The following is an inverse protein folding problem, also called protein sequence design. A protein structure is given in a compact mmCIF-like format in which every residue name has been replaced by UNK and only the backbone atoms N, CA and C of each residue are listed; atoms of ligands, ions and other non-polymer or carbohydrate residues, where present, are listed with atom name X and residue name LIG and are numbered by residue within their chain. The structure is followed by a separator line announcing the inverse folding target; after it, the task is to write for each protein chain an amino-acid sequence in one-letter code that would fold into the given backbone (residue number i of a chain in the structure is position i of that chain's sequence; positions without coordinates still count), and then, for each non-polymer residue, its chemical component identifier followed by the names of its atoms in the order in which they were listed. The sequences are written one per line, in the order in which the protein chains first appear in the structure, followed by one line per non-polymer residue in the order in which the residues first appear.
data_IF_178426514275
#
_entry.id   IF_178426514275
#
_cell.length_a   1.000
_cell.length_b   1.000
_cell.length_c   1.000
_cell.angle_alpha   90.00
_cell.angle_beta   90.00
_cell.angle_gamma   90.00
#
_symmetry.space_group_name_H-M   'P 1'
#
loop_
_entity.id
_entity.type
_entity.pdbx_description
1 polymer ?
#
# COMPACT_ATOMS: atom_id res chain seq x y z
N UNK A 1 -38.36 -0.29 -6.04
CA UNK A 1 -39.45 0.28 -6.84
C UNK A 1 -39.48 1.05 -6.52
N UNK A 2 -38.66 2.29 -6.31
CA UNK A 2 -39.29 3.69 -5.42
C UNK A 2 -38.05 4.68 -6.22
N UNK A 3 -38.64 5.17 -7.19
CA UNK A 3 -37.89 6.41 -7.47
C UNK A 3 -38.00 8.22 -7.07
N UNK A 4 -37.27 8.06 -6.44
CA UNK A 4 -36.54 9.74 -5.94
C UNK A 4 -35.89 10.66 -6.66
N UNK A 5 -36.46 11.67 -7.15
CA UNK A 5 -36.66 12.83 -8.10
C UNK A 5 -35.84 13.56 -7.60
N UNK A 6 -34.21 13.50 -8.33
CA UNK A 6 -33.76 15.25 -8.34
C UNK A 6 -34.65 16.69 -9.02
N UNK A 7 -34.39 17.40 -8.21
CA UNK A 7 -35.02 18.76 -8.22
C UNK A 7 -33.72 19.69 -8.78
N UNK A 8 -34.03 20.42 -9.69
CA UNK A 8 -32.49 21.63 -10.04
C UNK A 8 -33.48 22.88 -9.55
N UNK A 9 -32.11 23.55 -9.33
CA UNK A 9 -32.90 25.27 -8.86
C UNK A 9 -31.47 25.49 -8.49
N UNK A 10 -30.57 26.97 -8.86
CA UNK A 10 -31.07 27.90 -9.91
C UNK A 10 -29.95 28.50 -9.90
N UNK A 11 -29.84 29.39 -10.94
CA UNK A 11 -28.30 30.38 -11.72
C UNK A 11 -28.91 31.64 -10.75
N UNK A 12 -27.86 31.97 -9.84
CA UNK A 12 -27.84 33.43 -9.80
C UNK A 12 -26.68 34.55 -9.95
N UNK A 13 -26.96 35.51 -11.06
CA UNK A 13 -25.58 36.07 -11.59
C UNK A 13 -26.23 38.19 -11.05
N UNK A 14 -25.15 38.28 -11.03
CA UNK A 14 -24.42 40.03 -10.64
C UNK A 14 -23.03 40.71 -11.23
N UNK A 15 -23.66 41.03 -12.93
CA UNK A 15 -23.32 42.25 -13.37
C UNK A 15 -22.72 43.42 -12.16
N UNK A 16 -21.53 44.28 -12.47
CA UNK A 16 -21.13 45.13 -13.81
C UNK A 16 -19.49 45.81 -13.42
N UNK A 17 -18.77 45.45 -14.56
CA UNK A 17 -18.33 46.91 -14.64
C UNK A 17 -17.56 47.03 -15.90
N UNK A 18 -18.12 48.35 -16.32
CA UNK A 18 -17.41 48.69 -17.86
C UNK A 18 -16.04 49.42 -17.76
N UNK A 19 -15.16 49.51 -18.45
CA UNK A 19 -15.08 50.30 -20.09
C UNK A 19 -13.66 49.63 -20.72
N UNK A 20 -13.33 49.65 -21.74
CA UNK A 20 -13.06 50.65 -23.04
C UNK A 20 -11.65 50.18 -23.11
N UNK A 21 -10.71 49.53 -23.88
CA UNK A 21 -10.17 50.51 -25.30
C UNK A 21 -10.45 48.98 -26.58
N UNK A 22 -10.00 49.55 -27.87
CA UNK A 22 -10.54 49.12 -29.00
C UNK A 22 -9.55 49.70 -29.91
N UNK A 23 -8.92 49.61 -31.43
CA UNK A 23 -8.92 47.89 -31.95
C UNK A 23 -7.91 47.70 -32.21
N UNK A 24 -7.66 46.39 -33.00
CA UNK A 24 -6.92 46.05 -34.06
C UNK A 24 -6.60 45.04 -34.93
N UNK A 25 -7.14 44.35 -35.76
CA UNK A 25 -6.82 43.59 -37.29
C UNK A 25 -7.04 42.43 -36.95
N UNK A 26 -7.91 41.48 -37.77
CA UNK A 26 -8.37 40.44 -37.93
C UNK A 26 -8.25 40.04 -39.30
N UNK A 27 -7.40 38.70 -39.93
CA UNK A 27 -8.25 38.08 -41.13
C UNK A 27 -7.03 37.79 -41.90
N UNK A 28 -6.56 36.65 -41.91
CA UNK A 28 -6.34 35.60 -43.41
C UNK A 28 -5.79 35.97 -44.35
N UNK A 29 -4.43 35.40 -44.73
CA UNK A 29 -4.19 34.79 -45.41
C UNK A 29 -3.47 33.52 -45.26
N UNK A 30 -4.03 32.26 -45.82
CA UNK A 30 -3.36 30.86 -46.07
C UNK A 30 -2.57 31.06 -47.25
N UNK A 31 -1.76 29.53 -46.80
CA UNK A 31 -1.16 29.13 -47.83
C UNK A 31 -0.26 27.87 -47.01
N UNK A 32 -0.83 26.65 -47.60
CA UNK A 32 -0.39 25.13 -47.33
C UNK A 32 1.35 24.92 -47.45
N UNK A 33 1.64 24.05 -45.86
CA UNK A 33 2.96 23.68 -46.31
C UNK A 33 3.20 21.93 -47.30
N UNK A 34 3.99 21.78 -48.38
CA UNK A 34 4.60 21.57 -48.94
C UNK A 34 4.39 19.65 -47.99
N UNK A 35 3.48 18.74 -48.50
CA UNK A 35 3.41 17.43 -47.84
C UNK A 35 4.19 16.68 -49.79
N UNK A 36 5.75 16.06 -49.10
CA UNK A 36 6.04 15.10 -50.27
C UNK A 36 5.10 13.70 -50.53
N UNK A 37 4.91 13.55 -51.58
CA UNK A 37 3.96 12.14 -51.97
C UNK A 37 4.91 10.91 -51.64
N UNK A 38 4.35 10.12 -50.97
CA UNK A 38 4.61 8.90 -50.21
C UNK A 38 3.17 8.09 -50.92
N UNK A 39 3.42 7.18 -51.94
CA UNK A 39 2.78 6.24 -52.88
C UNK A 39 2.17 5.24 -51.80
N UNK A 40 1.09 4.58 -51.83
CA UNK A 40 0.86 3.57 -50.54
C UNK A 40 0.92 2.17 -51.03
N UNK A 41 1.70 1.68 -50.90
CA UNK A 41 2.12 -0.05 -50.94
C UNK A 41 1.22 -0.60 -50.93
N UNK A 42 0.88 -1.80 -51.40
CA UNK A 42 -0.65 -2.49 -51.17
C UNK A 42 -0.34 -3.49 -49.72
N UNK A 43 -1.53 -3.76 -49.26
CA UNK A 43 -1.47 -4.64 -48.31
C UNK A 43 -1.46 -6.21 -48.50
N UNK A 44 -0.19 -7.02 -48.04
CA UNK A 44 -0.51 -8.13 -48.65
C UNK A 44 -0.91 -9.35 -47.09
N UNK A 45 -1.88 -10.04 -47.16
CA UNK A 45 -2.46 -10.41 -46.65
C UNK A 45 -2.03 -12.07 -46.92
N UNK A 46 -1.22 -12.51 -46.36
CA UNK A 46 -0.71 -14.34 -46.34
C UNK A 46 -2.18 -15.25 -46.06
N UNK A 47 -2.96 -15.31 -46.72
CA UNK A 47 -3.87 -16.65 -46.71
C UNK A 47 -3.23 -17.55 -47.64
N UNK A 48 -2.75 -18.84 -47.00
CA UNK A 48 -2.19 -19.95 -47.97
C UNK A 48 -3.29 -20.92 -48.53
N UNK A 49 -3.06 -21.08 -49.88
CA UNK A 49 -3.77 -21.42 -50.91
C UNK A 49 -3.11 -23.04 -51.23
N UNK A 50 -3.58 -23.98 -50.59
CA UNK A 50 -3.86 -25.35 -51.50
C UNK A 50 -4.77 -25.31 -52.25
N UNK A 51 -4.34 -25.63 -53.73
CA UNK A 51 -5.01 -26.11 -54.75
C UNK A 51 -3.76 -27.22 -56.01
N UNK A 52 -4.24 -27.86 -56.69
CA UNK A 52 -4.94 -28.72 -56.90
C UNK A 52 -4.61 -29.69 -57.68
N UNK A 53 -5.01 -31.62 -57.80
CA UNK A 53 -5.78 -32.08 -58.17
C UNK A 53 -5.85 -33.01 -59.02
N UNK A 54 -6.81 -34.04 -59.08
CA UNK A 54 -6.93 -35.36 -60.13
C UNK A 54 -7.61 -36.33 -58.90
N UNK A 55 -8.26 -37.42 -59.35
CA UNK A 55 -9.22 -37.36 -60.70
C UNK A 55 -10.47 -38.23 -60.06
N UNK A 56 -11.69 -38.21 -60.79
CA UNK A 56 -13.34 -38.89 -61.00
C UNK A 56 -13.95 -39.19 -59.79
N UNK A 57 -15.15 -39.28 -60.35
CA UNK A 57 -16.45 -39.92 -59.38
C UNK A 57 -16.92 -41.39 -60.14
N UNK A 58 -17.02 -42.02 -59.01
CA UNK A 58 -18.23 -43.34 -59.57
C UNK A 58 -19.17 -43.29 -58.41
N UNK A 59 -20.64 -43.36 -58.38
CA UNK A 59 -21.39 -43.83 -57.80
C UNK A 59 -21.80 -45.03 -57.35
N UNK A 60 -21.74 -45.59 -56.02
CA UNK A 60 -21.89 -46.56 -55.40
C UNK A 60 -23.17 -46.76 -54.05
N UNK A 61 -24.03 -47.33 -53.87
CA UNK A 61 -25.01 -47.21 -53.14
C UNK A 61 -24.58 -47.68 -51.14
N UNK A 62 -25.45 -46.83 -50.77
CA UNK A 62 -25.39 -47.26 -49.16
C UNK A 62 -25.84 -48.67 -48.77
N UNK A 63 -25.25 -49.17 -47.91
CA UNK A 63 -25.38 -50.21 -47.26
C UNK A 63 -26.12 -49.47 -45.72
N UNK A 64 -27.48 -50.09 -45.18
CA UNK A 64 -27.71 -49.68 -43.79
C UNK A 64 -27.04 -50.85 -42.45
N UNK A 65 -26.18 -50.21 -42.15
CA UNK A 65 -25.66 -51.21 -40.96
C UNK A 65 -26.48 -50.83 -39.60
N UNK A 66 -27.31 -52.05 -39.13
CA UNK A 66 -28.36 -51.73 -38.04
C UNK A 66 -27.02 -52.12 -36.61
N UNK A 67 -26.73 -51.35 -36.23
CA UNK A 67 -25.71 -51.01 -34.83
C UNK A 67 -26.61 -51.81 -33.48
N UNK A 68 -26.44 -52.63 -33.20
CA UNK A 68 -26.68 -53.45 -31.36
C UNK A 68 -25.98 -52.33 -30.86
N UNK A 69 -26.68 -51.20 -29.89
CA UNK A 69 -25.90 -51.00 -28.41
C UNK A 69 -25.36 -51.61 -27.90
N UNK A 70 -23.92 -51.42 -28.13
CA UNK A 70 -23.06 -52.13 -26.90
C UNK A 70 -23.02 -50.82 -25.57
N UNK A 71 -23.44 -51.32 -24.64
CA UNK A 71 -23.88 -50.89 -23.09
C UNK A 71 -22.36 -50.36 -22.94
N UNK A 72 -21.94 -49.32 -22.61
CA UNK A 72 -20.69 -48.84 -21.87
C UNK A 72 -20.81 -48.52 -20.32
N UNK A 73 -19.92 -49.28 -19.56
CA UNK A 73 -20.06 -49.43 -18.28
C UNK A 73 -20.02 -48.12 -17.85
N UNK A 74 -21.39 -47.46 -16.99
CA UNK A 74 -21.32 -46.24 -16.08
C UNK A 74 -19.88 -46.41 -15.59
N UNK A 75 -19.24 -45.34 -15.34
CA UNK A 75 -18.34 -45.30 -14.17
C UNK A 75 -18.91 -44.70 -12.86
N UNK A 76 -18.99 -45.28 -12.06
CA UNK A 76 -19.46 -44.78 -10.74
C UNK A 76 -19.23 -43.57 -10.20
N UNK A 77 -19.82 -42.71 -9.40
CA UNK A 77 -18.93 -41.12 -9.11
C UNK A 77 -18.17 -41.80 -7.78
N UNK A 78 -16.88 -41.27 -8.80
CA UNK A 78 -16.04 -41.57 -7.25
C UNK A 78 -16.35 -40.08 -5.77
N UNK A 79 -16.39 -40.54 -4.98
CA UNK A 79 -17.21 -39.72 -3.98
C UNK A 79 -15.80 -38.18 -3.68
N UNK A 80 -16.85 -37.01 -4.01
CA UNK A 80 -15.54 -36.16 -3.71
C UNK A 80 -15.47 -35.44 -2.03
N UNK A 81 -14.52 -36.00 -1.76
CA UNK A 81 -13.89 -35.47 -0.64
C UNK A 81 -14.40 -34.36 0.03
N UNK A 82 -15.76 -34.36 0.64
CA UNK A 82 -16.06 -33.04 1.73
C UNK A 82 -15.08 -32.44 2.45
N UNK A 83 -14.18 -31.41 1.92
CA UNK A 83 -13.59 -30.69 2.79
C UNK A 83 -13.89 -30.75 4.37
N UNK A 84 -13.03 -31.14 4.76
CA UNK A 84 -13.14 -31.45 6.13
C UNK A 84 -13.26 -29.82 6.90
N UNK A 85 -14.05 -29.74 8.22
CA UNK A 85 -14.25 -28.34 8.84
C UNK A 85 -12.47 -27.68 9.29
N UNK A 86 -12.13 -26.65 8.50
CA UNK A 86 -10.97 -26.18 8.90
C UNK A 86 -10.54 -25.70 9.82
N UNK A 87 -9.47 -25.86 10.31
CA UNK A 87 -9.37 -25.59 12.23
C UNK A 87 -9.33 -24.29 12.54
N UNK A 88 -10.32 -24.07 13.45
CA UNK A 88 -10.38 -22.73 14.02
C UNK A 88 -9.00 -22.19 14.68
N UNK A 89 -8.29 -21.20 13.88
CA UNK A 89 -7.58 -20.54 15.06
C UNK A 89 -7.47 -20.15 16.78
N UNK A 90 -6.82 -20.35 17.54
CA UNK A 90 -6.46 -20.30 19.02
C UNK A 90 -6.73 -18.87 18.92
N UNK A 91 -7.93 -18.44 20.16
CA UNK A 91 -7.35 -16.77 20.67
C UNK A 91 -6.14 -16.34 20.30
N UNK A 92 -5.94 -14.89 20.31
CA UNK A 92 -4.91 -14.32 20.42
C UNK A 92 -4.58 -14.04 21.27
N UNK A 93 -3.32 -13.77 21.61
CA UNK A 93 -2.75 -13.69 22.79
C UNK A 93 -2.49 -11.79 23.00
N UNK A 94 -2.60 -11.05 24.08
CA UNK A 94 -2.84 -10.06 24.22
C UNK A 94 -1.75 -9.42 25.64
N UNK A 95 -0.32 -8.77 25.46
CA UNK A 95 0.28 -8.21 26.65
C UNK A 95 0.16 -7.34 26.95
N UNK A 96 -0.03 -7.33 28.59
CA UNK A 96 0.19 -5.77 29.56
C UNK A 96 1.10 -4.76 29.47
N UNK A 97 1.23 -3.75 29.41
CA UNK A 97 2.27 -2.90 29.60
C UNK A 97 2.74 -2.34 30.58
N UNK A 98 3.36 -1.58 31.50
CA UNK A 98 3.70 -0.51 32.33
C UNK A 98 2.79 0.70 31.73
N UNK A 99 2.38 1.42 32.90
CA UNK A 99 2.06 2.63 32.25
C UNK A 99 3.20 3.59 31.52
N UNK A 100 3.43 4.44 30.56
CA UNK A 100 4.28 4.96 29.98
C UNK A 100 5.15 4.11 29.30
N UNK A 101 5.06 3.16 28.92
CA UNK A 101 5.29 1.71 28.26
C UNK A 101 4.60 2.15 27.04
N UNK A 102 5.39 2.13 25.79
CA UNK A 102 4.53 2.34 24.11
C UNK A 102 4.15 0.85 23.71
N UNK A 103 3.14 0.22 23.79
CA UNK A 103 2.78 -0.79 23.21
C UNK A 103 3.25 -1.23 21.62
N UNK A 104 3.05 -0.13 20.97
CA UNK A 104 3.78 -0.09 19.43
C UNK A 104 5.78 -0.93 19.37
N UNK A 105 6.18 -0.49 20.88
CA UNK A 105 7.89 -0.80 20.28
C UNK A 105 8.11 -1.31 22.01
N UNK A 106 7.40 -1.27 23.01
CA UNK A 106 8.03 -1.92 23.92
C UNK A 106 8.96 -1.29 25.23
N UNK A 107 9.19 0.20 24.66
CA UNK A 107 10.13 1.10 25.18
C UNK A 107 9.39 2.25 25.98
N UNK A 108 10.26 2.56 27.03
CA UNK A 108 9.08 3.21 28.03
C UNK A 108 9.55 4.73 27.22
N UNK A 109 8.22 5.93 27.28
CA UNK A 109 8.82 7.16 26.67
C UNK A 109 8.93 8.38 27.87
N UNK A 110 9.53 9.01 27.85
CA UNK A 110 10.42 10.28 28.19
C UNK A 110 8.91 10.85 29.17
N UNK A 111 7.45 11.00 28.57
CA UNK A 111 6.08 11.68 28.76
C UNK A 111 5.31 10.72 28.55
N UNK A 112 4.53 9.90 29.62
CA UNK A 112 3.66 9.30 29.26
C UNK A 112 2.79 9.85 28.68
N UNK A 113 2.23 11.16 29.28
CA UNK A 113 0.94 11.94 28.30
C UNK A 113 1.08 11.93 27.13
N UNK A 114 2.06 11.35 26.49
CA UNK A 114 2.10 11.42 24.87
C UNK A 114 1.27 9.86 24.34
N UNK A 115 1.68 9.13 25.09
CA UNK A 115 0.19 7.91 24.74
C UNK A 115 -1.25 8.19 25.36
N UNK A 116 -1.39 9.08 25.43
CA UNK A 116 -2.81 9.41 26.08
C UNK A 116 -3.51 10.29 24.86
N UNK A 117 -3.51 9.64 23.49
CA UNK A 117 -3.78 9.74 21.97
C UNK A 117 -4.01 8.44 21.55
N UNK A 118 -4.85 8.72 20.42
CA UNK A 118 -4.66 7.66 18.97
C UNK A 118 -3.32 8.07 18.44
N UNK A 119 -2.65 6.69 17.47
CA UNK A 119 -1.73 6.78 16.80
C UNK A 119 -1.63 7.92 15.70
N UNK A 120 -0.58 8.60 15.31
CA UNK A 120 -0.93 9.56 14.38
C UNK A 120 -0.11 8.66 12.75
N UNK A 121 -0.91 8.30 11.49
CA UNK A 121 -0.58 7.45 10.76
C UNK A 121 -0.60 8.32 9.32
N UNK A 122 0.97 8.70 9.17
CA UNK A 122 1.28 9.54 7.66
C UNK A 122 1.47 8.55 5.99
N UNK A 123 1.23 9.05 5.82
CA UNK A 123 1.28 8.41 3.97
C UNK A 123 2.85 9.19 3.99
N UNK A 124 3.72 8.51 3.53
CA UNK A 124 5.09 9.01 3.01
C UNK A 124 5.47 8.39 1.78
N UNK A 125 5.30 9.23 0.37
CA UNK A 125 6.16 8.82 -0.96
C UNK A 125 7.29 7.48 -0.46
N UNK A 126 7.36 7.01 -1.38
CA UNK A 126 9.10 6.38 -1.71
C UNK A 126 9.36 7.03 -3.33
N UNK A 127 8.34 7.60 -3.85
CA UNK A 127 8.13 7.55 -5.16
C UNK A 127 7.76 9.18 -6.09
N UNK A 128 8.34 9.89 -6.50
CA UNK A 128 9.67 9.56 -7.30
C UNK A 128 11.01 9.79 -6.54
N UNK A 129 12.29 9.51 -7.05
CA UNK A 129 13.08 9.00 -5.83
C UNK A 129 13.95 10.89 -5.82
N UNK A 130 13.52 11.51 -6.58
CA UNK A 130 13.65 13.15 -5.92
C UNK A 130 12.94 13.39 -4.91
N UNK A 131 12.20 12.74 -4.37
CA UNK A 131 11.48 12.94 -2.75
C UNK A 131 12.49 12.28 -2.51
N UNK A 132 13.77 11.99 -2.21
CA UNK A 132 14.17 11.43 -1.38
C UNK A 132 15.76 12.24 -0.96
N UNK A 133 15.61 12.52 0.08
CA UNK A 133 15.79 11.25 1.53
C UNK A 133 14.57 11.87 1.92
N UNK A 134 13.58 11.01 2.87
CA UNK A 134 12.26 11.03 3.49
C UNK A 134 12.59 11.99 4.76
N UNK A 135 11.54 12.82 5.30
CA UNK A 135 11.56 13.31 6.37
C UNK A 135 10.43 12.62 7.56
N UNK A 136 11.41 12.37 8.95
CA UNK A 136 10.60 12.14 9.79
C UNK A 136 10.34 10.66 9.75
N UNK A 137 10.94 9.80 9.10
CA UNK A 137 11.21 8.23 9.50
C UNK A 137 11.91 7.76 10.36
N UNK A 138 12.99 8.76 11.39
CA UNK A 138 14.00 8.06 12.10
C UNK A 138 12.83 8.27 13.48
N UNK A 139 11.78 9.11 13.36
CA UNK A 139 11.11 8.81 14.09
C UNK A 139 9.75 8.13 14.65
N UNK A 140 9.66 7.16 13.60
CA UNK A 140 8.38 6.95 13.55
C UNK A 140 8.50 5.88 14.32
N UNK A 141 7.31 5.06 15.01
CA UNK A 141 7.50 3.42 16.23
C UNK A 141 7.26 2.87 14.97
N UNK A 142 6.73 2.63 13.87
CA UNK A 142 6.66 1.55 12.86
C UNK A 142 6.84 2.13 11.43
N UNK A 143 6.72 1.44 10.48
CA UNK A 143 6.70 1.73 9.20
C UNK A 143 6.34 0.66 8.39
N UNK A 144 5.19 1.06 7.50
CA UNK A 144 4.57 0.39 6.90
C UNK A 144 5.10 0.07 5.17
N UNK A 145 5.96 -0.21 4.79
CA UNK A 145 6.32 -0.34 3.20
C UNK A 145 5.62 -1.39 2.49
N UNK A 146 4.51 -1.24 1.35
CA UNK A 146 4.10 -1.73 0.37
C UNK A 146 3.78 -1.49 -1.05
N UNK A 147 3.46 -2.04 -1.47
CA UNK A 147 3.35 -1.87 -3.37
C UNK A 147 2.26 -1.19 -3.71
N UNK A 148 2.24 -0.38 -4.64
CA UNK A 148 1.47 0.93 -4.80
C UNK A 148 0.71 0.53 -6.44
N UNK A 149 0.97 -0.23 -6.91
CA UNK A 149 0.63 -0.30 -8.30
C UNK A 149 2.12 0.18 -9.23
N UNK A 150 2.05 0.15 -10.56
CA UNK A 150 3.20 0.57 -11.46
C UNK A 150 4.70 0.33 -10.90
N UNK A 151 5.07 -0.97 -10.20
CA UNK A 151 6.13 -0.93 -9.71
C UNK A 151 6.61 -0.35 -8.51
N UNK A 152 5.66 0.57 -7.98
CA UNK A 152 6.46 1.39 -7.37
C UNK A 152 6.11 1.05 -5.51
N UNK A 153 6.35 1.46 -4.33
CA UNK A 153 5.68 1.36 -3.13
C UNK A 153 6.19 2.75 -2.80
N UNK A 154 5.21 2.36 -0.91
CA UNK A 154 5.30 3.79 -0.30
C UNK A 154 5.07 3.17 1.50
N UNK A 155 5.65 4.16 1.69
CA UNK A 155 5.53 3.95 3.24
C UNK A 155 4.43 4.35 3.78
N UNK A 156 3.69 3.73 5.14
CA UNK A 156 2.76 4.58 5.89
C UNK A 156 3.49 4.86 7.48
N UNK A 157 3.65 5.40 8.01
CA UNK A 157 4.68 5.99 9.18
C UNK A 157 3.71 6.07 10.42
N UNK A 158 4.24 5.21 11.63
CA UNK A 158 3.16 5.70 12.59
C UNK A 158 3.80 6.37 13.35
N UNK A 159 3.69 7.04 14.11
CA UNK A 159 4.04 7.95 15.45
C UNK A 159 3.16 7.91 16.65
N UNK A 160 3.33 7.40 17.68
CA UNK A 160 2.63 7.80 18.81
C UNK A 160 3.57 8.16 20.17
N UNK A 161 4.99 7.38 20.51
CA UNK A 161 6.13 7.37 21.39
C UNK A 161 6.22 9.03 21.17
N UNK A 162 7.05 9.05 20.22
CA UNK A 162 7.39 10.33 19.81
C UNK A 162 6.45 11.22 18.44
N UNK A 163 6.77 12.56 18.50
CA UNK A 163 5.90 13.45 17.23
C UNK A 163 7.12 13.99 16.24
N UNK A 164 6.83 13.78 15.34
CA UNK A 164 7.94 14.26 14.22
C UNK A 164 7.39 15.38 13.52
N UNK A 165 8.25 16.61 13.83
CA UNK A 165 7.71 18.03 13.48
C UNK A 165 7.61 18.31 11.65
N UNK A 166 8.09 17.37 10.54
CA UNK A 166 8.17 17.56 9.33
C UNK A 166 7.99 16.03 9.15
N UNK A 167 7.24 15.40 8.50
CA UNK A 167 7.04 14.75 7.62
C UNK A 167 6.75 14.40 6.51
N UNK A 168 7.39 13.37 5.61
CA UNK A 168 7.05 13.49 4.01
C UNK A 168 8.19 13.04 3.15
N UNK A 169 8.10 13.41 1.81
CA UNK A 169 6.79 14.04 1.31
C UNK A 169 5.60 13.28 1.09
N UNK A 170 4.31 14.10 1.76
CA UNK A 170 3.04 13.13 1.83
C UNK A 170 2.33 12.93 0.36
N UNK A 171 1.67 11.86 0.52
CA UNK A 171 1.43 11.06 -0.93
C UNK A 171 0.22 10.59 -0.71
N UNK A 172 -0.25 10.08 -1.63
CA UNK A 172 -1.91 9.74 -1.80
C UNK A 172 -2.13 8.06 -1.33
N UNK A 173 -3.33 8.56 -0.40
CA UNK A 173 -3.94 7.25 0.20
C UNK A 173 -4.07 5.86 -0.46
N UNK A 174 -4.38 4.72 0.01
CA UNK A 174 -4.22 3.72 -0.63
C UNK A 174 -5.74 2.72 0.53
N UNK A 175 -5.95 1.44 -0.67
CA UNK A 175 -7.50 0.72 0.46
C UNK A 175 -6.92 0.28 1.52
N UNK A 176 -5.81 -0.46 1.28
CA UNK A 176 -5.05 -0.94 2.53
C UNK A 176 -4.44 0.06 3.88
N UNK A 177 -4.64 1.11 3.47
CA UNK A 177 -4.38 2.15 4.96
C UNK A 177 -5.92 2.44 5.53
N UNK A 178 -6.87 2.01 5.13
CA UNK A 178 -7.87 2.23 5.49
C UNK A 178 -7.71 0.66 6.26
N UNK A 179 -7.54 -0.19 6.13
CA UNK A 179 -7.51 -1.53 7.02
C UNK A 179 -6.13 -1.40 7.99
N UNK A 180 -5.11 -0.92 8.03
CA UNK A 180 -4.25 -0.51 8.72
C UNK A 180 -4.38 0.61 10.05
N UNK A 181 -4.96 1.87 9.32
CA UNK A 181 -6.07 3.01 10.42
C UNK A 181 -6.27 2.03 11.12
N UNK A 182 -7.14 1.47 10.44
CA UNK A 182 -8.67 0.88 11.90
C UNK A 182 -7.87 -0.18 12.86
N UNK A 183 -6.98 -0.61 12.13
CA UNK A 183 -5.36 -2.36 13.66
C UNK A 183 -5.74 -1.56 14.31
N UNK A 184 -4.63 -0.24 13.87
CA UNK A 184 -3.79 0.67 14.54
C UNK A 184 -4.71 1.76 15.07
N UNK A 185 -6.11 1.72 14.87
CA UNK A 185 -7.32 3.16 15.21
C UNK A 185 -6.71 4.49 15.56
N UNK A 186 -5.86 4.64 14.07
CA UNK A 186 -4.97 6.00 14.26
C UNK A 186 -5.63 7.36 13.43
N UNK A 187 -5.15 8.09 13.21
CA UNK A 187 -5.58 9.14 12.82
C UNK A 187 -4.77 9.26 11.39
N UNK A 188 -5.59 9.02 10.36
CA UNK A 188 -4.71 8.80 9.14
C UNK A 188 -4.56 10.18 8.47
N UNK A 189 -3.22 10.72 8.26
CA UNK A 189 -2.80 11.75 7.76
C UNK A 189 -2.47 11.61 5.96
N UNK A 190 -3.17 11.89 5.09
CA UNK A 190 -2.52 11.59 3.37
C UNK A 190 -2.96 12.48 2.49
N UNK A 191 -2.25 12.66 1.25
CA UNK A 191 -2.03 13.58 -0.04
C UNK A 191 -3.35 14.05 -0.10
N UNK A 192 -4.10 13.14 -1.07
CA UNK A 192 -5.55 12.69 -1.57
C UNK A 192 -5.35 11.50 -1.90
N UNK A 193 -6.73 10.66 -2.34
CA UNK A 193 -6.81 9.44 -3.28
C UNK A 193 -7.66 8.72 -4.03
N UNK A 194 -7.77 8.26 -4.67
CA UNK A 194 -8.90 7.95 -6.09
C UNK A 194 -9.93 8.28 -5.52
N UNK A 195 -10.95 8.60 -6.21
CA UNK A 195 -11.98 9.07 -5.25
C UNK A 195 -13.09 7.91 -4.60
N UNK A 196 -12.39 6.27 -5.25
CA UNK A 196 -13.25 5.30 -4.53
C UNK A 196 -12.27 5.02 -3.43
N UNK A 197 -11.07 5.30 -3.24
CA UNK A 197 -10.55 4.95 -2.36
C UNK A 197 -10.52 6.23 -1.09
N UNK A 198 -11.12 7.41 -1.48
CA UNK A 198 -11.41 7.98 -0.63
C UNK A 198 -12.76 7.45 0.12
N UNK A 199 -13.89 7.41 -0.65
CA UNK A 199 -15.05 6.87 0.06
C UNK A 199 -14.84 5.41 0.80
N UNK A 200 -13.80 4.35 0.31
CA UNK A 200 -13.88 3.40 1.87
C UNK A 200 -12.81 3.93 2.72
N UNK A 201 -11.69 5.08 2.80
CA UNK A 201 -11.18 5.84 3.82
C UNK A 201 -12.38 6.18 4.56
N UNK A 202 -13.17 6.91 4.34
CA UNK A 202 -14.41 7.66 4.81
C UNK A 202 -15.27 6.82 5.46
N UNK A 203 -15.12 6.07 4.89
CA UNK A 203 -16.48 4.96 5.47
C UNK A 203 -15.68 3.89 6.69
N UNK A 204 -14.36 3.59 6.87
CA UNK A 204 -13.81 3.01 7.75
C UNK A 204 -13.26 3.78 8.96
N UNK A 205 -13.04 4.38 8.39
CA UNK A 205 -12.18 5.98 9.44
C UNK A 205 -13.39 7.17 9.68
N UNK A 206 -13.96 7.45 8.78
CA UNK A 206 -15.18 8.64 9.27
C UNK A 206 -13.84 9.94 9.61
N UNK A 207 -14.02 10.93 10.30
CA UNK A 207 -13.21 11.86 10.52
C UNK A 207 -11.95 11.49 10.67
N UNK A 208 -11.32 10.45 11.20
CA UNK A 208 -10.00 10.29 11.08
C UNK A 208 -9.40 10.20 9.74
N UNK A 209 -9.99 10.17 8.54
CA UNK A 209 -9.39 10.26 7.79
C UNK A 209 -9.01 11.88 7.31
N UNK A 210 -7.83 12.32 7.52
CA UNK A 210 -7.19 13.12 7.04
C UNK A 210 -6.37 13.44 5.81
N UNK A 211 -7.29 14.57 5.04
CA UNK A 211 -6.74 15.25 3.53
C UNK A 211 -5.98 16.35 3.70
N UNK A 212 -4.76 16.16 2.70
CA UNK A 212 -4.31 17.48 2.76
C UNK A 212 -5.28 18.92 2.28
N UNK A 213 -6.11 18.64 1.36
CA UNK A 213 -7.12 19.36 0.69
C UNK A 213 -7.97 20.05 1.89
N UNK A 214 -8.31 19.58 3.02
CA UNK A 214 -8.97 19.74 3.98
C UNK A 214 -8.34 20.33 5.18
N UNK A 215 -7.01 20.02 5.17
CA UNK A 215 -6.25 20.53 6.70
C UNK A 215 -5.61 21.95 6.44
N UNK A 216 -5.35 22.77 7.10
CA UNK A 216 -4.82 23.99 7.68
C UNK A 216 -3.04 23.52 7.59
N UNK A 217 -2.11 24.54 7.16
CA UNK A 217 -1.35 24.82 7.99
C UNK A 217 -1.27 25.00 9.53
N UNK A 218 -0.48 24.43 10.46
CA UNK A 218 0.61 22.98 10.02
C UNK A 218 0.37 21.80 10.03
N UNK A 219 -0.71 21.41 10.39
CA UNK A 219 -1.35 19.74 10.17
C UNK A 219 -0.14 19.30 9.25
N UNK A 220 -0.52 20.04 7.86
CA UNK A 220 0.07 19.60 6.66
C UNK A 220 0.31 21.23 5.54
N UNK A 221 1.33 21.01 5.38
CA UNK A 221 1.94 22.35 4.51
C UNK A 221 2.32 22.27 3.01
N UNK A 222 2.03 22.76 2.02
CA UNK A 222 2.74 22.47 1.16
C UNK A 222 1.71 22.62 -0.49
N UNK A 223 2.09 23.09 -1.31
CA UNK A 223 1.25 23.16 -2.80
C UNK A 223 0.38 22.07 -3.64
N UNK A 224 1.27 21.40 -3.60
CA UNK A 224 1.11 19.87 -4.51
C UNK A 224 1.17 18.53 -4.14
N UNK A 225 0.42 17.75 -4.05
CA UNK A 225 0.66 15.95 -3.99
C UNK A 225 0.88 15.24 -5.03
N UNK A 226 1.47 16.20 -6.02
CA UNK A 226 1.99 15.29 -7.73
C UNK A 226 3.71 16.02 -7.60
N UNK A 227 3.82 17.04 -6.95
CA UNK A 227 5.05 17.32 -6.33
C UNK A 227 6.25 16.49 -5.65
N UNK A 228 7.14 16.15 -6.13
CA UNK A 228 7.84 14.89 -5.27
C UNK A 228 8.61 15.46 -3.63
N UNK A 229 8.62 16.72 -3.72
CA UNK A 229 8.78 17.21 -2.44
C UNK A 229 7.94 18.01 -2.12
N UNK A 230 6.73 18.05 -2.78
CA UNK A 230 5.43 18.99 -2.48
C UNK A 230 4.43 19.20 -1.34
N UNK A 231 4.43 18.77 -0.46
CA UNK A 231 3.68 18.66 0.71
C UNK A 231 4.40 17.36 1.93
N UNK A 232 4.27 18.50 2.93
CA UNK A 232 4.94 17.58 4.68
C UNK A 232 3.72 17.91 5.73
N UNK A 233 3.61 16.91 6.19
CA UNK A 233 2.95 17.26 7.71
C UNK A 233 3.73 17.36 8.40
N UNK A 234 2.93 17.41 9.85
CA UNK A 234 3.33 17.61 11.61
C UNK A 234 2.76 16.73 11.94
N UNK A 235 2.97 15.83 12.48
CA UNK A 235 2.45 14.23 13.64
C UNK A 235 1.87 15.51 14.88
N UNK A 236 2.59 15.89 16.03
CA UNK A 236 1.75 16.89 16.58
C UNK A 236 0.90 17.43 16.11
N UNK A 237 1.20 18.56 15.10
CA UNK A 237 -0.37 19.68 14.74
C UNK A 237 -1.25 18.51 14.25
N UNK A 238 -0.99 17.83 13.74
CA UNK A 238 -2.33 16.61 13.09
C UNK A 238 -3.28 16.31 15.11
N UNK A 239 -2.41 15.81 15.62
CA UNK A 239 -2.36 15.11 16.96
C UNK A 239 -3.51 16.32 17.58
N UNK A 240 -3.36 17.92 17.29
CA UNK A 240 -3.72 19.11 18.36
C UNK A 240 -4.86 19.00 17.40
N UNK A 241 -4.88 19.34 16.17
CA UNK A 241 -6.59 19.79 15.03
C UNK A 241 -7.30 18.65 15.32
N UNK A 242 -7.03 17.18 14.83
CA UNK A 242 -8.19 16.34 15.85
C UNK A 242 -8.90 16.53 16.95
N UNK A 243 -7.58 16.87 18.03
CA UNK A 243 -8.23 17.37 19.47
C UNK A 243 -9.18 18.87 19.29
N UNK A 244 -9.01 19.95 18.10
CA UNK A 244 -9.96 20.94 18.28
C UNK A 244 -10.72 21.11 17.76
N UNK A 245 -11.02 20.01 16.67
CA UNK A 245 -11.97 19.95 15.95
C UNK A 245 -12.90 18.64 16.32
N UNK A 246 -12.85 18.29 17.11
CA UNK A 246 -13.86 17.30 18.28
C UNK A 246 -13.30 15.66 17.57
N UNK A 247 -12.23 15.39 16.82
CA UNK A 247 -12.21 14.29 16.31
C UNK A 247 -11.59 13.49 17.61
N UNK A 248 -12.40 12.02 17.44
CA UNK A 248 -11.87 11.49 18.69
C UNK A 248 -10.47 10.89 19.21
N UNK A 249 -9.93 11.47 19.84
CA UNK A 249 -8.28 11.22 19.99
C UNK A 249 -8.09 10.72 21.49
N UNK A 250 -9.05 9.99 22.19
CA UNK A 250 -9.13 8.99 23.29
C UNK A 250 -8.11 8.00 22.73
N UNK A 251 -7.40 7.62 23.70
CA UNK A 251 -5.76 6.54 23.85
C UNK A 251 -7.08 4.70 23.08
N UNK A 252 -6.25 4.39 22.27
CA UNK A 252 -6.99 3.11 21.50
C UNK A 252 -6.30 2.01 22.72
N UNK A 253 -6.67 0.51 22.50
CA UNK A 253 -6.09 -0.28 23.05
C UNK A 253 -4.97 -1.00 21.70
N UNK A 254 -3.63 -0.62 21.85
CA UNK A 254 -2.92 -1.18 21.15
C UNK A 254 -1.76 -2.23 21.33
N UNK A 255 -2.32 -3.08 22.14
CA UNK A 255 -1.67 -4.46 22.16
C UNK A 255 -2.13 -5.55 21.56
N UNK A 256 -0.73 -5.90 21.35
CA UNK A 256 -0.43 -6.51 19.91
C UNK A 256 0.61 -7.29 19.70
N UNK A 257 1.39 -6.86 19.94
CA UNK A 257 3.16 -7.02 20.09
C UNK A 257 3.09 -7.57 21.09
N UNK A 258 4.78 -8.18 21.13
CA UNK A 258 5.47 -8.66 22.23
C UNK A 258 6.87 -8.38 22.23
N UNK A 259 7.26 -8.55 23.54
CA UNK A 259 8.62 -7.73 23.75
C UNK A 259 9.59 -8.31 24.40
N UNK A 260 10.90 -8.84 24.01
CA UNK A 260 12.00 -9.41 24.30
C UNK A 260 12.75 -9.20 24.75
N UNK A 261 14.21 -8.34 24.72
CA UNK A 261 15.16 -7.96 24.87
C UNK A 261 15.93 -8.96 24.43
N UNK A 262 16.07 -9.89 24.87
CA UNK A 262 17.14 -11.24 24.23
C UNK A 262 16.39 -11.55 23.11
N UNK A 263 17.43 -11.50 22.02
CA UNK A 263 16.99 -12.48 20.99
C UNK A 263 16.35 -13.70 20.78
N UNK A 264 15.47 -14.26 20.08
CA UNK A 264 15.35 -15.68 19.72
C UNK A 264 16.16 -16.61 19.32
N UNK A 265 16.66 -18.14 19.14
CA UNK A 265 17.61 -19.11 18.49
C UNK A 265 16.74 -18.56 16.99
N UNK A 266 17.44 -18.26 16.29
CA UNK A 266 17.60 -17.82 14.82
C UNK A 266 17.42 -19.06 13.35
N UNK A 267 16.76 -19.14 12.90
CA UNK A 267 16.67 -20.20 11.73
C UNK A 267 17.33 -20.20 11.07
N UNK A 268 17.75 -18.62 10.49
CA UNK A 268 19.09 -18.49 9.71
C UNK A 268 19.69 -17.31 9.41
N UNK A 269 21.07 -16.77 9.22
CA UNK A 269 21.45 -15.67 9.02
C UNK A 269 20.77 -14.50 8.17
N UNK A 270 20.48 -13.32 9.00
CA UNK A 270 19.20 -12.77 8.13
C UNK A 270 20.43 -11.44 8.38
N UNK A 271 21.51 -11.22 7.59
CA UNK A 271 22.51 -9.89 7.51
C UNK A 271 21.87 -9.01 6.43
N UNK A 272 20.86 -9.48 5.49
CA UNK A 272 20.41 -8.31 4.72
C UNK A 272 19.17 -9.25 4.37
N UNK A 273 18.28 -7.90 3.84
CA UNK A 273 17.11 -8.45 3.27
C UNK A 273 16.95 -7.74 1.99
N UNK A 274 16.30 -8.23 0.67
CA UNK A 274 16.62 -7.06 -0.45
C UNK A 274 15.08 -7.61 -0.82
N UNK A 275 14.31 -6.70 -1.09
CA UNK A 275 13.10 -6.38 -1.47
C UNK A 275 13.09 -5.47 -3.25
N UNK A 276 13.07 -6.49 -4.22
CA UNK A 276 12.45 -5.91 -5.40
C UNK A 276 11.46 -6.03 -6.35
N UNK A 277 10.77 -4.00 -6.09
CA UNK A 277 9.32 -4.51 -6.97
C UNK A 277 9.63 -4.21 -8.43
N UNK A 278 10.48 -3.47 -8.89
CA UNK A 278 11.46 -3.45 -10.18
C UNK A 278 12.74 -3.36 -9.82
N UNK A 279 13.45 -3.62 -11.59
CA UNK A 279 14.53 -3.27 -11.62
C UNK A 279 15.06 -1.95 -11.32
N UNK A 280 14.29 -1.27 -11.10
CA UNK A 280 14.35 0.38 -10.62
C UNK A 280 14.07 0.50 -9.64
N UNK A 281 13.34 0.02 -8.26
CA UNK A 281 12.92 0.12 -7.45
C UNK A 281 13.22 -1.04 -6.25
N UNK A 282 14.07 -1.10 -5.82
CA UNK A 282 15.35 -1.78 -4.70
C UNK A 282 15.46 -1.38 -3.76
N UNK A 283 15.17 -2.11 -2.97
CA UNK A 283 15.85 -1.95 -1.36
C UNK A 283 16.31 -2.85 -0.55
N UNK A 284 17.37 -2.21 0.16
CA UNK A 284 17.89 -3.25 0.97
C UNK A 284 18.04 -3.19 2.54
N UNK A 285 17.56 -3.97 3.47
CA UNK A 285 17.53 -3.87 5.16
C UNK A 285 18.62 -4.16 5.41
N UNK A 286 19.60 -3.36 5.26
CA UNK A 286 20.96 -4.31 6.08
C UNK A 286 21.58 -4.16 7.91
N UNK A 287 21.66 -5.09 8.23
CA UNK A 287 22.36 -5.32 9.55
C UNK A 287 23.36 -4.52 10.00
N UNK A 288 23.38 -4.20 11.28
CA UNK A 288 24.67 -2.97 11.42
C UNK A 288 24.98 -3.88 12.89
N UNK A 289 26.05 -4.84 12.80
CA UNK A 289 26.01 -5.25 13.91
C UNK A 289 26.52 -4.58 15.17
N UNK A 290 27.05 -3.35 14.70
CA UNK A 290 27.70 -2.65 15.77
C UNK A 290 26.88 -1.62 16.83
N UNK A 291 25.60 -1.10 15.45
CA UNK A 291 24.71 -1.03 16.36
C UNK A 291 23.39 -1.68 16.27
N UNK A 292 23.35 -2.65 16.08
CA UNK A 292 22.22 -4.15 15.90
C UNK A 292 20.97 -3.38 15.54
N UNK A 293 20.96 -3.10 14.28
CA UNK A 293 19.42 -2.61 13.82
C UNK A 293 19.50 -2.38 12.40
N UNK A 294 18.59 -2.97 11.41
CA UNK A 294 18.56 -3.08 9.93
C UNK A 294 18.54 -1.58 9.62
N UNK A 295 19.69 -0.79 9.01
CA UNK A 295 19.73 0.01 7.95
C UNK A 295 18.53 0.05 6.84
N UNK A 296 17.99 1.29 6.18
CA UNK A 296 17.56 1.18 4.87
C UNK A 296 18.62 1.54 3.86
N UNK A 297 18.59 0.89 2.71
CA UNK A 297 19.37 1.34 1.22
C UNK A 297 18.50 1.37 0.73
N UNK A 298 18.53 2.43 -0.38
CA UNK A 298 17.50 2.31 -1.76
C UNK A 298 18.66 2.69 -2.85
N UNK A 299 17.96 2.27 -3.67
CA UNK A 299 18.96 2.54 -5.29
C UNK A 299 18.77 3.94 -5.39
N UNK A 300 19.87 4.35 -5.94
CA UNK A 300 20.11 5.75 -6.88
C UNK A 300 20.36 5.83 -8.03
N UNK A 301 20.42 6.33 -9.07
CA UNK A 301 20.27 6.71 -10.37
C UNK A 301 21.72 7.41 -10.45
N UNK A 302 22.90 7.37 -10.65
CA UNK A 302 23.87 8.12 -10.87
C UNK A 302 24.46 7.08 -12.36
N UNK A 303 24.29 8.59 -13.71
CA UNK A 303 24.53 8.36 -14.81
C UNK A 303 23.62 7.34 -15.65
N UNK A 304 22.98 6.66 -15.22
CA UNK A 304 21.74 5.22 -15.96
C UNK A 304 22.63 4.52 -15.06
N UNK A 305 23.33 3.87 -13.94
CA UNK A 305 23.65 3.20 -13.31
C UNK A 305 22.95 3.28 -11.87
N UNK A 306 22.56 1.93 -11.91
CA UNK A 306 21.58 2.13 -10.19
C UNK A 306 22.91 1.81 -9.31
N UNK A 307 23.19 2.20 -8.13
CA UNK A 307 23.80 2.24 -6.89
C UNK A 307 23.36 2.22 -5.42
N UNK A 308 23.39 1.21 -4.44
CA UNK A 308 22.20 1.03 -2.99
C UNK A 308 23.42 2.26 -2.50
N UNK A 309 22.36 3.29 -1.64
CA UNK A 309 23.11 3.77 -0.92
C UNK A 309 22.53 3.97 0.37
N UNK A 310 22.77 4.17 1.28
CA UNK A 310 22.16 4.24 2.44
C UNK A 310 21.14 5.58 2.78
N UNK A 311 19.96 5.20 3.23
CA UNK A 311 18.72 6.31 3.26
C UNK A 311 19.02 6.77 4.76
N UNK A 312 19.00 7.87 4.36
CA UNK A 312 18.89 9.50 5.64
C UNK A 312 17.84 10.06 6.12
N UNK A 313 17.32 10.33 7.32
CA UNK A 313 16.26 11.14 7.76
C UNK A 313 16.27 12.31 6.94
N UNK A 314 15.81 13.14 6.36
CA UNK A 314 16.34 14.73 5.63
C UNK A 314 16.03 15.59 7.46
N UNK A 315 15.19 15.06 8.19
CA UNK A 315 15.47 16.31 9.78
C UNK A 315 16.45 16.37 10.19
N UNK A 316 17.23 15.18 10.65
CA UNK A 316 18.44 15.03 11.39
C UNK A 316 19.92 13.91 10.83
N UNK A 317 19.99 14.16 9.30
CA UNK A 317 21.11 13.18 8.71
C UNK A 317 20.74 11.38 9.08
N UNK A 318 20.67 11.35 9.94
CA UNK A 318 20.49 9.76 10.33
C UNK A 318 20.46 8.57 9.85
N UNK A 319 20.63 7.41 9.67
CA UNK A 319 19.91 6.49 9.08
C UNK A 319 18.78 6.03 9.36
N UNK A 320 17.96 5.44 8.39
CA UNK A 320 16.41 5.35 8.15
C UNK A 320 16.93 3.29 8.64
N UNK A 321 16.41 3.57 9.81
CA UNK A 321 17.02 1.79 10.62
C UNK A 321 16.12 1.76 12.10
N UNK A 322 15.51 0.09 11.81
CA UNK A 322 15.08 -0.08 12.95
C UNK A 322 15.60 -1.56 13.31
N UNK A 323 15.12 -2.01 14.73
CA UNK A 323 15.57 -3.35 15.37
C UNK A 323 15.10 -4.50 15.18
N UNK A 324 13.48 -4.48 14.26
CA UNK A 324 12.93 -5.45 13.68
C UNK A 324 12.67 -5.26 12.04
N UNK A 325 12.67 -6.22 11.46
CA UNK A 325 12.04 -5.49 10.00
C UNK A 325 11.27 -7.42 9.72
N UNK A 326 10.52 -7.29 9.51
CA UNK A 326 9.15 -8.05 9.61
C UNK A 326 8.31 -7.92 8.27
N UNK A 327 8.54 -9.01 7.28
CA UNK A 327 7.96 -9.28 5.88
C UNK A 327 6.95 -10.34 6.07
N UNK A 328 5.91 -9.86 5.76
CA UNK A 328 4.41 -10.38 5.84
C UNK A 328 3.94 -10.85 4.47
N UNK A 329 3.28 -12.20 4.20
CA UNK A 329 2.94 -12.60 2.97
C UNK A 329 1.78 -12.32 3.01
N UNK A 330 1.08 -11.61 2.22
CA UNK A 330 -0.33 -11.44 2.26
C UNK A 330 -0.71 -11.32 0.53
N UNK A 331 -2.20 -11.89 0.16
CA UNK A 331 -2.80 -11.93 -0.43
C UNK A 331 -3.11 -10.13 -1.16
N UNK A 332 -2.83 -10.09 -2.31
CA UNK A 332 -2.82 -8.91 -3.08
C UNK A 332 -4.18 -8.32 -4.10
N UNK A 333 -5.17 -7.78 -4.02
CA UNK A 333 -6.45 -7.86 -4.93
C UNK A 333 -6.05 -6.64 -5.62
N UNK A 334 -5.98 -6.92 -7.46
CA UNK A 334 -5.74 -5.92 -8.23
C UNK A 334 -6.91 -5.61 -9.06
N UNK A 335 -7.33 -4.44 -9.13
CA UNK A 335 -8.59 -4.01 -9.34
C UNK A 335 -8.31 -3.07 -10.30
N UNK A 336 -6.94 -2.05 -10.35
CA UNK A 336 -6.28 -1.63 -12.30
C UNK A 336 -4.70 -1.70 -11.56
N UNK A 337 -4.16 -0.74 -12.43
CA UNK A 337 -2.61 -0.73 -12.33
C UNK A 337 -2.01 -0.28 -11.34
N UNK A 338 -3.03 0.87 -10.63
CA UNK A 338 -2.46 1.37 -9.66
C UNK A 338 -3.96 1.65 -8.36
N UNK A 339 -5.01 0.43 -8.77
CA UNK A 339 -5.48 -0.01 -7.50
C UNK A 339 -5.65 -0.97 -7.22
N UNK A 340 -5.04 -1.01 -5.92
CA UNK A 340 -5.04 -2.62 -5.33
C UNK A 340 -5.62 -2.38 -3.82
N UNK A 341 -6.00 -3.60 -3.57
CA UNK A 341 -6.02 -3.96 -1.96
C UNK A 341 -5.26 -5.08 -1.77
N UNK A 342 -5.05 -5.01 -0.26
CA UNK A 342 -3.98 -5.80 0.48
C UNK A 342 -5.18 -6.54 1.82
N UNK A 343 -5.17 -8.16 1.65
CA UNK A 343 -6.10 -8.52 2.63
C UNK A 343 -5.17 -8.54 3.79
N UNK A 344 -5.47 -7.93 4.68
CA UNK A 344 -5.05 -7.77 6.10
C UNK A 344 -6.06 -8.31 7.04
N UNK A 345 -7.41 -7.62 6.92
CA UNK A 345 -8.55 -7.76 7.56
C UNK A 345 -9.07 -8.63 6.68
N UNK A 346 -9.73 -9.84 7.39
CA UNK A 346 -10.30 -11.16 6.77
C UNK A 346 -9.46 -12.17 6.36
N UNK A 347 -8.14 -11.90 6.17
CA UNK A 347 -7.09 -13.02 5.96
C UNK A 347 -7.42 -13.98 7.20
N UNK A 348 -7.64 -15.68 6.37
CA UNK A 348 -7.87 -16.53 7.36
C UNK A 348 -6.72 -17.31 7.84
N UNK A 349 -6.95 -17.61 9.24
CA UNK A 349 -5.75 -18.18 9.63
C UNK A 349 -4.34 -17.88 10.24
N UNK A 350 -3.47 -18.39 10.26
CA UNK A 350 -2.01 -18.27 10.47
C UNK A 350 -1.82 -17.67 8.88
N UNK A 351 -1.34 -16.31 8.63
CA UNK A 351 -0.25 -15.99 7.04
C UNK A 351 1.07 -16.36 7.22
N UNK A 352 1.93 -16.26 6.66
CA UNK A 352 3.38 -16.72 6.20
C UNK A 352 3.78 -15.27 6.99
N UNK A 353 5.56 -15.15 7.87
CA UNK A 353 5.86 -14.18 7.92
C UNK A 353 7.18 -14.48 8.10
N UNK A 354 8.23 -13.56 7.92
CA UNK A 354 9.65 -13.57 8.52
C UNK A 354 9.90 -12.39 9.08
N UNK A 355 10.62 -12.60 10.31
CA UNK A 355 11.31 -11.70 11.23
C UNK A 355 12.86 -11.63 11.46
N UNK A 356 13.08 -10.56 10.77
CA UNK A 356 15.00 -10.34 10.65
C UNK A 356 15.13 -9.47 12.13
N UNK A 357 15.79 -9.79 12.57
CA UNK A 357 16.03 -9.49 14.17
C UNK A 357 17.79 -9.69 14.57
N UNK A 358 18.32 -8.95 14.92
CA UNK A 358 20.08 -8.98 15.39
C UNK A 358 20.76 -9.96 14.58
N UNK A 359 20.32 -9.91 13.67
CA UNK A 359 21.24 -10.16 12.15
C UNK A 359 20.25 -11.62 11.91
N UNK A 360 19.52 -12.29 12.59
CA UNK A 360 18.86 -13.53 12.08
C UNK A 360 17.94 -13.26 11.69
N UNK A 361 17.04 -14.62 10.68
CA UNK A 361 15.71 -14.65 10.30
C UNK A 361 15.29 -15.88 11.77
N UNK A 362 13.93 -15.65 11.68
CA UNK A 362 12.97 -16.55 12.07
C UNK A 362 11.57 -16.58 11.34
N UNK A 363 11.51 -17.42 11.32
CA UNK A 363 9.54 -18.11 10.55
C UNK A 363 8.82 -18.08 11.44
N UNK A 364 7.58 -16.95 11.11
CA UNK A 364 6.88 -16.72 11.49
C UNK A 364 5.20 -16.28 11.03
N UNK A 365 4.76 -16.42 11.96
CA UNK A 365 2.99 -16.10 11.00
C UNK A 365 2.58 -14.80 11.94
N UNK A 366 1.70 -14.20 10.89
CA UNK A 366 0.75 -13.24 11.50
C UNK A 366 -0.50 -13.48 10.83
N UNK A 367 -1.72 -13.12 12.22
CA UNK A 367 -2.90 -12.39 11.99
C UNK A 367 -3.55 -11.16 12.00
N UNK A 368 -4.60 -11.20 12.08
CA UNK A 368 -5.38 -9.94 12.32
C UNK A 368 -6.72 -10.29 12.85
N UNK A 369 -7.32 -10.71 14.20
CA UNK A 369 -8.26 -11.55 14.48
C UNK A 369 -9.35 -10.65 15.21
N UNK A 370 -8.84 -9.09 15.20
CA UNK A 370 -10.07 -8.47 15.70
C UNK A 370 -9.76 -7.37 14.69
N UNK A 371 -10.81 -6.50 14.19
CA UNK A 371 -10.11 -5.15 13.61
C UNK A 371 -9.82 -4.16 13.50
N UNK A 372 -10.20 -3.70 14.96
CA UNK A 372 -9.60 -2.68 15.93
C UNK A 372 -7.91 -2.80 16.56
N UNK A 373 -7.07 -4.29 16.61
CA UNK A 373 -6.15 -4.74 16.98
C UNK A 373 -5.30 -4.35 16.46
N UNK A 374 -3.84 -4.25 16.89
CA UNK A 374 -2.36 -4.14 15.68
C UNK A 374 -2.56 -5.64 15.66
N UNK A 375 -1.93 -5.71 14.19
CA UNK A 375 -1.69 -7.52 13.56
C UNK A 375 -1.05 -8.45 15.23
N UNK A 376 -0.93 -9.27 15.33
CA UNK A 376 -0.41 -10.36 16.35
C UNK A 376 0.88 -11.18 15.05
N UNK A 377 1.58 -11.02 15.51
CA UNK A 377 3.15 -12.05 15.16
C UNK A 377 3.16 -12.84 16.05
N UNK A 378 3.59 -14.06 15.63
CA UNK A 378 3.15 -15.75 16.47
C UNK A 378 4.51 -16.75 15.75
N UNK A 379 5.39 -17.27 16.67
CA UNK A 379 5.91 -18.58 16.07
C UNK A 379 5.06 -19.34 15.02
N UNK A 380 5.37 -20.09 14.17
CA UNK A 380 5.39 -21.38 14.10
C UNK A 380 3.97 -22.27 14.30
N UNK A 381 4.31 -22.14 15.65
CA UNK A 381 3.91 -23.13 17.32
C UNK A 381 2.57 -22.74 17.82
N UNK A 382 2.40 -21.21 17.21
CA UNK A 382 1.38 -20.53 17.67
C UNK A 382 1.82 -19.77 19.15
N UNK A 383 3.40 -19.80 19.18
CA UNK A 383 3.40 -18.69 20.67
C UNK A 383 4.29 -17.60 19.95
N UNK A 384 4.09 -16.42 20.99
CA UNK A 384 3.90 -15.25 20.83
C UNK A 384 5.90 -14.64 20.18
N UNK A 385 5.93 -13.90 19.43
CA UNK A 385 7.35 -13.69 18.58
C UNK A 385 7.78 -12.62 18.95
N UNK A 386 8.76 -12.94 19.77
CA UNK A 386 9.46 -11.88 20.67
C UNK A 386 10.13 -11.03 19.56
N UNK A 387 9.81 -9.61 19.60
CA UNK A 387 10.21 -8.52 18.93
C UNK A 387 11.52 -7.71 19.73
N UNK A 388 12.54 -7.04 19.69
CA UNK A 388 13.63 -6.46 20.12
C UNK A 388 12.51 -4.96 20.44
N UNK A 389 12.58 -4.27 21.71
CA UNK A 389 12.09 -3.41 21.54
C UNK A 389 13.10 -2.07 20.99
#
# INVERSE_FOLDING_TARGET
MDMIRLKSSGCYNTSMHKSILVPGLLLVLSLASCTTVGTPDSVAILESQEKEGADFVEELASPTLNQTPTQIPTAVPTATATPGPSPTPAPATYFYFEEGVNPLTGLSVSDPSVLNRRPVMIKVSNWPREGRPHAGLTSADLVFEYFIGYQMNRFLAVYYGEDAGVVGPVRSGRLVDAQLAQLYQGLLAYGNADPQVDEVLFEVLGERSLTFNALPCPPMCGESTHSATGVFADSGALTAYARENGIDNSPPDLRGMYFQSEPPVGDASGLKLRVEYANFSIMEWRYDPEIGNYQLWEEFDREGVLEMGLMTDRNNDKAVAFENVIVMYAEYLEYAPSLHDIVLQGAQGYQPALLFRDGRVNYATWRAPETERPIVFETPDGEPLPLKP
#
